data_IF_409572126528
#
_entry.id   IF_409572126528
#
_cell.length_a   1.000
_cell.length_b   1.000
_cell.length_c   1.000
_cell.angle_alpha   90.00
_cell.angle_beta   90.00
_cell.angle_gamma   90.00
#
_symmetry.space_group_name_H-M   'P 1'
#
loop_
_entity.id
_entity.type
_entity.pdbx_description
1 polymer ?
#
# COMPACT_ATOMS: atom_id res chain seq x y z
N UNK A 1 4.75 -9.65 16.35
CA UNK A 1 6.12 -8.29 16.13
C UNK A 1 7.76 -9.10 16.39
N UNK A 2 7.57 -10.14 15.55
CA UNK A 2 8.83 -11.06 16.23
C UNK A 2 9.15 -12.14 15.31
N UNK A 3 9.41 -11.67 13.92
CA UNK A 3 9.29 -12.21 12.93
C UNK A 3 11.19 -11.89 12.01
N UNK A 4 11.46 -10.78 12.50
CA UNK A 4 12.63 -9.99 12.09
C UNK A 4 14.13 -10.04 12.60
N UNK A 5 14.38 -10.76 13.41
CA UNK A 5 15.52 -10.91 13.68
C UNK A 5 16.22 -12.10 13.81
N UNK A 6 16.00 -13.39 13.20
CA UNK A 6 16.97 -14.53 13.10
C UNK A 6 17.81 -14.60 11.92
N UNK A 7 19.21 -13.92 12.48
CA UNK A 7 20.60 -14.28 11.84
C UNK A 7 20.85 -15.19 11.79
N UNK A 8 20.96 -16.32 10.83
CA UNK A 8 21.62 -17.70 11.25
C UNK A 8 22.58 -18.39 9.77
N UNK A 9 23.63 -18.07 9.94
CA UNK A 9 24.24 -19.64 9.18
C UNK A 9 23.60 -19.90 7.54
N UNK A 10 23.68 -19.20 7.17
CA UNK A 10 23.01 -19.74 5.61
C UNK A 10 23.71 -18.88 4.17
N UNK A 11 23.80 -18.03 4.60
CA UNK A 11 24.01 -16.75 3.72
C UNK A 11 24.60 -16.29 2.32
N UNK A 12 25.33 -18.01 2.08
CA UNK A 12 26.71 -17.90 0.80
C UNK A 12 26.07 -18.90 -0.47
N UNK A 13 24.97 -19.23 -0.43
CA UNK A 13 23.81 -20.10 -1.71
C UNK A 13 22.80 -20.01 -2.10
N UNK A 14 22.67 -18.57 -1.34
CA UNK A 14 20.80 -18.19 -2.07
C UNK A 14 20.89 -17.05 -3.10
N UNK A 15 21.63 -16.74 -3.53
CA UNK A 15 21.79 -15.47 -4.44
C UNK A 15 21.48 -15.53 -5.62
N UNK A 16 21.40 -16.97 -6.44
CA UNK A 16 21.11 -17.47 -7.33
C UNK A 16 19.79 -18.42 -7.52
N UNK A 17 18.79 -18.10 -6.88
CA UNK A 17 17.51 -18.81 -6.77
C UNK A 17 16.88 -18.22 -7.20
N UNK A 18 15.63 -18.34 -8.35
CA UNK A 18 14.52 -17.52 -8.90
C UNK A 18 13.65 -16.97 -8.07
N UNK A 19 13.50 -15.90 -7.50
CA UNK A 19 12.57 -15.27 -6.55
C UNK A 19 11.04 -15.49 -6.69
N UNK A 20 10.60 -16.80 -6.85
CA UNK A 20 9.40 -17.36 -7.03
C UNK A 20 8.78 -17.99 -5.68
N UNK A 21 9.06 -17.64 -4.50
CA UNK A 21 8.86 -18.51 -3.61
C UNK A 21 7.70 -17.37 -1.95
N UNK A 22 8.12 -15.98 -2.58
CA UNK A 22 7.63 -14.91 -1.54
C UNK A 22 5.96 -14.79 -1.57
N UNK A 23 5.45 -15.45 -0.65
CA UNK A 23 3.87 -14.75 -0.82
C UNK A 23 3.68 -13.58 0.25
N UNK A 24 2.35 -13.39 0.02
CA UNK A 24 2.13 -11.95 0.88
C UNK A 24 1.65 -12.81 2.43
N UNK A 25 2.37 -12.02 3.38
CA UNK A 25 1.77 -12.43 4.72
C UNK A 25 0.99 -12.42 5.00
N UNK A 26 0.60 -12.93 6.17
CA UNK A 26 -0.60 -12.98 6.53
C UNK A 26 -1.49 -11.60 6.82
N UNK A 27 -0.54 -10.48 8.02
CA UNK A 27 -1.51 -9.15 8.05
C UNK A 27 -1.49 -8.61 6.66
N UNK A 28 -1.37 -8.65 5.48
CA UNK A 28 -1.62 -7.66 4.52
C UNK A 28 -2.69 -8.69 3.87
N UNK A 29 -2.27 -10.09 3.75
CA UNK A 29 -3.62 -10.60 3.34
C UNK A 29 -4.92 -10.57 4.01
N UNK A 30 -5.00 -10.15 5.14
CA UNK A 30 -6.38 -9.99 6.27
C UNK A 30 -6.74 -9.08 5.89
N UNK A 31 -5.99 -7.58 5.45
CA UNK A 31 -5.94 -6.52 4.81
C UNK A 31 -7.17 -6.14 4.02
N UNK A 32 -6.60 -7.25 2.96
CA UNK A 32 -6.45 -7.29 1.46
C UNK A 32 -8.35 -7.90 1.92
N UNK A 33 -8.39 -8.74 2.38
CA UNK A 33 -9.95 -9.75 2.45
C UNK A 33 -11.09 -8.61 3.16
N UNK A 34 -10.44 -7.79 4.62
CA UNK A 34 -11.14 -6.78 4.83
C UNK A 34 -12.07 -6.13 3.67
N UNK A 35 -11.09 -5.62 2.83
CA UNK A 35 -11.49 -4.38 1.74
C UNK A 35 -12.06 -4.72 0.82
N UNK A 36 -11.73 -5.84 0.88
CA UNK A 36 -12.37 -7.41 -0.73
C UNK A 36 -14.27 -7.23 0.05
N UNK A 37 -13.99 -7.01 1.22
CA UNK A 37 -15.59 -7.53 1.76
C UNK A 37 -16.43 -6.19 1.40
N UNK A 38 -15.42 -4.87 1.54
CA UNK A 38 -16.32 -3.65 1.94
C UNK A 38 -17.98 -3.55 0.71
N UNK A 39 -17.14 -3.82 -0.25
CA UNK A 39 -18.44 -3.60 -1.07
C UNK A 39 -19.86 -4.24 -0.66
N UNK A 40 -19.72 -5.41 -0.14
CA UNK A 40 -20.95 -6.55 -0.10
C UNK A 40 -21.37 -5.56 1.57
N UNK A 41 -21.04 -5.82 2.40
CA UNK A 41 -21.06 -4.54 3.35
C UNK A 41 -21.89 -3.62 3.38
N UNK A 42 -21.66 -2.71 2.29
CA UNK A 42 -21.73 -1.23 1.92
C UNK A 42 -23.11 -1.23 0.92
N UNK A 43 -23.84 -2.10 0.17
CA UNK A 43 -24.74 -2.74 -0.35
C UNK A 43 -26.01 -2.35 0.04
N UNK A 44 -26.55 -3.07 1.57
CA UNK A 44 -27.15 -2.48 1.92
C UNK A 44 -27.92 -0.83 1.96
N UNK A 45 -26.79 -0.02 2.40
CA UNK A 45 -26.64 1.51 2.35
C UNK A 45 -26.93 2.01 1.34
N UNK A 46 -26.78 1.41 0.05
CA UNK A 46 -26.30 2.06 -1.46
C UNK A 46 -28.27 1.81 -1.91
N UNK A 47 -28.99 0.17 -1.55
CA UNK A 47 -30.04 -0.16 -2.34
C UNK A 47 -31.16 0.16 -1.41
N UNK A 48 -30.98 0.90 -0.28
CA UNK A 48 -32.10 1.59 0.63
C UNK A 48 -32.31 2.71 0.38
N UNK A 49 -33.01 3.76 -0.45
CA UNK A 49 -33.22 5.04 -1.07
C UNK A 49 -33.79 5.41 0.57
N UNK A 50 -32.11 6.22 1.30
CA UNK A 50 -32.48 7.35 2.21
C UNK A 50 -31.92 8.22 1.85
N UNK A 51 -33.14 9.09 1.10
CA UNK A 51 -32.61 10.84 0.90
C UNK A 51 -32.09 11.85 1.74
N UNK A 52 -32.02 11.24 3.42
CA UNK A 52 -31.68 12.30 3.82
C UNK A 52 -29.85 11.37 4.26
N UNK A 53 -29.58 10.14 4.32
CA UNK A 53 -28.35 9.46 4.19
C UNK A 53 -27.46 10.15 2.83
N UNK A 54 -28.15 10.64 1.72
CA UNK A 54 -28.09 10.73 0.59
C UNK A 54 -27.00 12.42 0.65
N UNK A 55 -28.28 13.17 0.95
CA UNK A 55 -28.08 14.67 1.62
C UNK A 55 -26.65 14.43 2.56
N UNK A 56 -26.82 14.06 3.52
CA UNK A 56 -25.67 14.27 4.23
C UNK A 56 -24.16 13.51 3.95
N UNK A 57 -24.54 13.18 2.67
CA UNK A 57 -22.92 12.20 2.36
C UNK A 57 -23.05 13.19 1.39
N UNK A 58 -23.65 13.96 -0.16
CA UNK A 58 -23.38 14.91 -0.66
C UNK A 58 -22.86 16.18 -0.15
N UNK A 59 -23.46 16.38 1.30
CA UNK A 59 -22.95 17.83 1.96
C UNK A 59 -21.44 17.43 2.78
N UNK A 60 -21.48 16.24 3.16
CA UNK A 60 -20.11 15.83 3.98
C UNK A 60 -19.09 16.06 2.93
N UNK A 61 -17.96 16.06 3.54
CA UNK A 61 -16.80 15.50 3.00
C UNK A 61 -15.96 14.15 3.54
N UNK A 62 -16.18 13.82 2.84
CA UNK A 62 -15.28 12.26 3.36
C UNK A 62 -13.78 12.46 3.63
N UNK A 63 -13.05 12.33 4.73
CA UNK A 63 -11.75 12.18 4.75
C UNK A 63 -10.66 11.48 3.23
N UNK A 64 -9.77 11.46 3.39
CA UNK A 64 -8.41 10.95 2.58
C UNK A 64 -9.56 11.19 1.10
N UNK A 65 -9.84 12.43 0.40
CA UNK A 65 -10.28 12.59 -1.07
C UNK A 65 -9.02 11.99 -2.02
N UNK A 66 -10.03 11.95 -3.34
CA UNK A 66 -8.26 11.12 -3.86
C UNK A 66 -7.38 12.07 -4.20
N UNK A 67 -6.75 11.74 -5.30
CA UNK A 67 -5.05 12.52 -4.72
C UNK A 67 -5.22 13.71 -6.37
N UNK A 68 -4.75 14.56 -6.59
CA UNK A 68 -4.98 15.85 -7.26
C UNK A 68 -4.68 15.35 -8.72
N UNK A 69 -5.05 14.88 -9.48
CA UNK A 69 -5.15 14.76 -10.93
C UNK A 69 -5.16 13.25 -11.21
N UNK A 70 -5.72 12.68 -10.29
CA UNK A 70 -6.74 10.97 -10.63
C UNK A 70 -7.80 11.39 -11.28
N UNK A 71 -7.87 10.62 -12.37
CA UNK A 71 -9.46 10.53 -13.13
C UNK A 71 -9.64 9.78 -11.69
N UNK A 72 -11.14 10.60 -11.32
CA UNK A 72 -12.18 10.25 -10.63
C UNK A 72 -12.56 9.29 -11.41
N UNK A 73 -13.00 8.33 -11.33
CA UNK A 73 -14.25 7.51 -11.90
C UNK A 73 -15.39 8.40 -11.80
N UNK A 74 -16.63 8.43 -12.81
CA UNK A 74 -17.77 8.58 -12.85
C UNK A 74 -18.30 7.37 -11.23
N UNK A 75 -18.33 7.95 -10.19
CA UNK A 75 -18.24 7.09 -9.31
C UNK A 75 -20.00 6.82 -9.31
N UNK A 76 -20.65 5.65 -9.64
CA UNK A 76 -22.18 5.58 -10.12
C UNK A 76 -22.74 5.67 -8.52
N UNK A 77 -22.21 5.51 -7.42
CA UNK A 77 -22.37 4.82 -6.09
C UNK A 77 -21.92 5.38 -4.89
N UNK A 78 -22.94 6.15 -4.25
CA UNK A 78 -22.49 6.15 -2.58
C UNK A 78 -21.58 5.01 -2.18
N UNK A 79 -21.41 3.46 -2.31
CA UNK A 79 -20.76 3.01 -1.92
C UNK A 79 -19.39 2.97 -2.74
N UNK A 80 -19.10 3.18 -3.92
CA UNK A 80 -17.74 3.49 -4.01
C UNK A 80 -16.96 4.51 -3.90
N UNK A 81 -18.03 5.95 -2.96
CA UNK A 81 -17.59 7.15 -2.37
C UNK A 81 -16.64 6.63 -1.27
N UNK A 82 -17.55 5.77 -0.32
CA UNK A 82 -17.15 5.26 1.02
C UNK A 82 -15.48 3.81 0.70
N UNK A 83 -15.67 2.97 -0.12
CA UNK A 83 -14.78 1.71 -0.21
C UNK A 83 -13.89 3.33 -0.96
N UNK A 84 -13.53 4.25 -1.67
CA UNK A 84 -12.44 4.48 -1.72
C UNK A 84 -11.45 5.73 -0.74
N UNK A 85 -12.62 6.03 0.14
CA UNK A 85 -11.97 6.60 1.25
C UNK A 85 -11.39 5.60 2.14
N UNK A 86 -11.94 5.08 2.77
CA UNK A 86 -11.64 4.04 3.33
C UNK A 86 -10.46 2.60 2.90
N UNK A 87 -10.16 2.46 1.77
CA UNK A 87 -8.76 2.14 0.87
C UNK A 87 -7.55 3.30 1.17
N UNK A 88 -8.22 4.73 0.57
CA UNK A 88 -7.28 5.32 0.62
C UNK A 88 -6.65 5.21 2.06
N UNK A 89 -7.17 5.73 3.01
CA UNK A 89 -7.05 6.01 4.64
C UNK A 89 -6.03 4.30 4.65
N UNK A 90 -6.25 3.34 4.50
CA UNK A 90 -5.74 2.03 4.47
C UNK A 90 -4.48 1.85 4.22
N UNK A 91 -4.19 2.58 2.87
CA UNK A 91 -3.12 2.73 1.92
C UNK A 91 -2.27 3.26 2.75
N UNK A 92 -3.10 4.91 3.49
CA UNK A 92 -1.81 5.91 4.20
C UNK A 92 -1.13 5.37 5.49
N UNK A 93 -2.32 4.25 5.98
CA UNK A 93 -1.65 4.28 7.30
C UNK A 93 -0.75 3.31 7.21
N UNK A 94 -1.33 2.21 6.29
CA UNK A 94 -0.36 1.30 5.74
C UNK A 94 1.30 1.88 5.26
N UNK A 95 1.17 2.93 4.89
CA UNK A 95 2.89 3.95 4.31
C UNK A 95 3.27 4.33 5.81
N UNK A 96 2.52 5.04 6.65
CA UNK A 96 2.83 5.52 7.78
C UNK A 96 3.65 4.42 8.44
N UNK A 97 3.16 3.14 9.01
CA UNK A 97 3.80 2.29 9.63
C UNK A 97 4.87 2.07 9.20
N UNK A 98 4.87 1.25 7.89
CA UNK A 98 6.49 1.21 7.01
C UNK A 98 6.92 1.92 7.36
N UNK A 99 7.00 3.58 7.38
CA UNK A 99 8.18 4.42 7.37
C UNK A 99 8.65 4.47 8.78
N UNK A 100 7.82 3.83 9.71
CA UNK A 100 8.38 3.64 11.02
C UNK A 100 9.51 2.48 11.88
N UNK A 101 9.41 1.62 10.52
CA UNK A 101 10.24 0.18 10.59
C UNK A 101 12.01 0.76 10.69
N UNK A 102 12.14 0.88 11.85
CA UNK A 102 13.65 1.18 11.87
C UNK A 102 14.88 1.03 11.04
N UNK A 103 14.52 -0.74 10.80
CA UNK A 103 15.81 -1.14 9.47
C UNK A 103 15.26 -2.10 9.01
N UNK A 104 15.18 -2.44 7.66
CA UNK A 104 15.07 -3.48 6.90
C UNK A 104 16.00 -4.28 6.35
N UNK A 105 16.10 -5.64 6.51
CA UNK A 105 16.99 -6.73 6.08
C UNK A 105 16.95 -7.01 4.89
N UNK A 106 17.62 -7.48 3.49
CA UNK A 106 17.41 -7.71 2.37
C UNK A 106 16.42 -8.50 1.98
N UNK A 107 15.98 -9.35 2.82
CA UNK A 107 15.15 -10.61 3.14
C UNK A 107 13.61 -9.78 3.22
N UNK A 108 13.82 -8.98 3.84
CA UNK A 108 12.30 -8.38 4.70
C UNK A 108 12.12 -7.15 3.77
N UNK A 109 13.06 -6.59 2.64
CA UNK A 109 12.86 -5.73 2.38
C UNK A 109 11.93 -6.06 1.16
N UNK A 110 12.08 -7.41 0.10
CA UNK A 110 11.69 -8.00 -0.57
C UNK A 110 10.28 -8.34 -0.58
N UNK A 111 10.29 -8.93 0.78
CA UNK A 111 8.80 -9.47 1.63
C UNK A 111 7.82 -8.13 1.67
N UNK A 112 8.70 -6.70 2.43
CA UNK A 112 7.59 -5.96 2.18
C UNK A 112 7.13 -5.33 0.38
N UNK A 113 8.02 -5.73 -0.48
CA UNK A 113 7.57 -5.10 -1.38
C UNK A 113 6.76 -6.04 -2.16
N UNK A 114 6.80 -7.31 -1.58
CA UNK A 114 6.05 -8.45 -2.14
C UNK A 114 4.56 -7.81 -1.20
N UNK A 115 4.71 -7.50 -0.10
CA UNK A 115 3.00 -7.62 0.46
C UNK A 115 2.45 -5.86 -0.11
N UNK A 116 3.33 -4.89 -0.73
CA UNK A 116 3.10 -3.96 -1.14
C UNK A 116 2.17 -4.49 -2.59
N UNK A 117 2.79 -5.31 -3.63
CA UNK A 117 2.36 -5.46 -5.13
C UNK A 117 1.05 -6.46 -4.28
N UNK A 118 0.73 -6.97 -3.25
CA UNK A 118 -0.63 -7.65 -3.15
C UNK A 118 -1.50 -6.57 -3.10
N UNK A 119 -1.20 -5.88 -1.83
CA UNK A 119 -2.24 -4.50 -1.59
C UNK A 119 -2.13 -3.83 -3.14
N UNK A 120 -1.30 -3.07 -3.57
CA UNK A 120 -2.22 -2.77 -4.81
C UNK A 120 -2.93 -3.33 -5.89
N UNK A 121 -2.31 -4.91 -6.11
CA UNK A 121 -3.26 -5.82 -6.91
C UNK A 121 -5.04 -5.44 -6.30
N UNK A 122 -4.96 -5.48 -4.94
CA UNK A 122 -6.39 -5.60 -4.47
C UNK A 122 -7.65 -4.56 -4.55
N UNK A 123 -6.44 -3.20 -4.70
CA UNK A 123 -7.00 -1.80 -5.12
C UNK A 123 -7.45 -2.12 -6.45
N UNK A 124 -6.33 -2.75 -7.81
CA UNK A 124 -6.61 -2.83 -8.93
C UNK A 124 -8.19 -3.59 -9.17
N UNK A 125 -8.06 -4.46 -8.81
CA UNK A 125 -9.08 -5.52 -8.55
C UNK A 125 -10.47 -4.51 -8.02
N UNK A 126 -10.23 -4.18 -7.40
CA UNK A 126 -12.12 -3.02 -6.59
C UNK A 126 -12.07 -1.72 -7.59
N UNK A 127 -11.43 -1.53 -8.74
CA UNK A 127 -11.19 -0.61 -9.72
C UNK A 127 -10.49 0.93 -8.93
N UNK A 128 -9.62 0.79 -7.87
CA UNK A 128 -9.28 1.58 -7.11
C UNK A 128 -7.97 2.05 -7.51
N UNK A 129 -7.64 3.21 -7.82
CA UNK A 129 -5.65 3.33 -8.18
C UNK A 129 -5.10 3.49 -6.65
N UNK A 130 -3.95 2.62 -6.47
CA UNK A 130 -2.91 2.67 -5.39
C UNK A 130 -2.26 4.69 -5.31
N UNK A 131 -2.61 4.71 -4.11
CA UNK A 131 -1.76 6.04 -3.87
C UNK A 131 -0.42 6.60 -3.94
N UNK A 132 0.25 7.40 -4.26
CA UNK A 132 1.19 7.72 -5.01
C UNK A 132 2.27 7.52 -3.88
N UNK A 133 2.28 7.87 -2.94
CA UNK A 133 3.43 7.74 -1.71
C UNK A 133 3.61 6.26 -1.71
N UNK A 134 2.39 5.05 -1.41
CA UNK A 134 2.70 3.43 -1.76
C UNK A 134 3.17 3.19 -2.96
N UNK A 135 2.54 3.31 -3.92
CA UNK A 135 4.10 3.39 -5.20
C UNK A 135 5.64 3.66 -4.98
N UNK A 136 5.54 4.99 -4.76
CA UNK A 136 6.94 5.46 -4.05
C UNK A 136 7.85 4.35 -3.46
N UNK A 137 6.93 4.23 -2.37
CA UNK A 137 7.60 3.17 -1.43
C UNK A 137 7.92 2.20 -1.59
N UNK A 138 7.15 1.19 -2.65
CA UNK A 138 6.97 0.22 -3.29
C UNK A 138 8.58 0.35 -4.48
N UNK A 139 8.62 1.42 -4.90
CA UNK A 139 9.13 1.60 -6.15
C UNK A 139 10.67 1.26 -5.53
N UNK A 140 10.64 2.40 -4.70
CA UNK A 140 12.58 3.05 -3.67
C UNK A 140 12.18 1.31 -3.21
N UNK A 141 11.68 0.36 -2.69
CA UNK A 141 11.93 -1.29 -1.68
C UNK A 141 12.67 -2.27 -2.55
N UNK A 142 12.08 -1.70 -4.39
CA UNK A 142 12.45 -2.67 -5.28
C UNK A 142 13.65 -2.29 -5.96
N UNK A 143 14.71 -1.32 -5.36
CA UNK A 143 15.37 -0.40 -6.78
C UNK A 143 16.28 -1.10 -6.18
N UNK A 144 17.83 -1.34 -6.84
CA UNK A 144 19.07 -2.20 -6.45
C UNK A 144 19.45 -0.96 -6.00
N UNK A 145 20.15 -0.84 -4.79
CA UNK A 145 21.75 -0.01 -4.02
C UNK A 145 22.23 0.93 -4.43
N UNK A 146 22.61 -0.42 -6.44
CA UNK A 146 23.31 1.09 -7.10
C UNK A 146 22.89 1.39 -7.16
N UNK A 147 21.46 1.55 -7.60
CA UNK A 147 20.64 2.48 -9.06
C UNK A 147 19.95 3.38 -8.00
N UNK A 148 19.88 3.24 -5.99
CA UNK A 148 18.76 3.97 -5.85
C UNK A 148 18.48 5.34 -5.61
N UNK A 149 20.19 5.93 -5.54
CA UNK A 149 20.87 7.51 -5.57
C UNK A 149 19.96 8.28 -7.31
N UNK A 150 20.02 7.36 -8.10
CA UNK A 150 19.57 7.92 -9.33
C UNK A 150 17.88 7.74 -9.72
N UNK A 151 17.54 6.36 -9.34
CA UNK A 151 15.81 6.35 -9.39
C UNK A 151 15.10 7.37 -8.21
N UNK A 152 15.67 7.54 -7.50
CA UNK A 152 15.11 8.32 -6.22
C UNK A 152 15.64 10.58 -6.29
N UNK A 153 16.07 10.61 -7.32
CA UNK A 153 16.33 12.30 -7.61
C UNK A 153 14.80 12.30 -8.09
N UNK A 154 13.79 11.58 -8.91
CA UNK A 154 12.77 11.60 -9.65
C UNK A 154 11.41 11.46 -8.54
N UNK A 155 11.50 11.12 -7.02
CA UNK A 155 10.70 11.23 -5.72
C UNK A 155 11.28 12.06 -5.32
N UNK A 156 9.89 11.82 -4.22
CA UNK A 156 9.48 12.82 -2.99
C UNK A 156 11.25 12.93 -1.75
N UNK A 157 12.15 13.57 -1.46
CA UNK A 157 13.31 13.61 -0.93
C UNK A 157 13.25 13.42 0.61
N UNK A 158 12.02 13.34 1.31
CA UNK A 158 12.21 13.20 2.48
C UNK A 158 12.04 11.49 2.84
N UNK A 159 10.49 10.93 1.88
CA UNK A 159 10.67 9.71 2.09
C UNK A 159 12.00 8.36 1.08
N UNK A 160 12.61 9.49 0.01
CA UNK A 160 13.66 8.44 -0.28
C UNK A 160 14.91 8.22 0.39
N UNK A 161 15.36 9.49 1.60
CA UNK A 161 16.32 9.37 2.88
C UNK A 161 15.89 8.60 3.67
N UNK A 162 14.44 8.32 4.06
CA UNK A 162 13.61 7.30 5.38
C UNK A 162 14.00 6.01 4.92
N UNK A 163 13.86 5.57 3.21
CA UNK A 163 13.51 4.54 2.72
C UNK A 163 15.37 4.22 2.92
N UNK A 164 16.16 5.19 2.57
CA UNK A 164 17.44 4.94 2.22
C UNK A 164 18.08 4.50 3.56
N UNK A 165 17.67 5.34 4.74
CA UNK A 165 17.97 4.83 6.05
C UNK A 165 17.62 3.48 6.46
N UNK A 166 16.70 3.02 6.29
CA UNK A 166 15.85 1.76 6.59
C UNK A 166 16.84 1.01 5.95
N UNK A 167 16.95 0.82 4.86
CA UNK A 167 17.91 -0.43 3.62
C UNK A 167 19.01 -0.46 4.08
N UNK A 168 19.35 0.74 4.80
CA UNK A 168 21.33 1.14 5.05
C UNK A 168 21.98 1.05 3.77
N UNK A 169 21.18 1.88 2.45
CA UNK A 169 21.66 1.92 1.21
C UNK A 169 22.16 3.74 0.98
N UNK A 170 23.00 3.76 0.39
CA UNK A 170 23.61 5.03 0.23
C UNK A 170 22.98 5.91 -0.70
N UNK A 171 22.60 6.95 -0.49
CA UNK A 171 21.49 7.85 -0.73
C UNK A 171 22.19 9.28 -0.92
#
# INVERSE_FOLDING_TARGET
MESWSTAGIGETLTDALPTFSLTPLEYISNIGQYIMSLPLNLEPFVTQEDSALELALHAGKLPFPPEQGDELPELDNMADNWLGSIARATMQTYCDVILQIPELTPHSTKQLATDIDYLVNVMDALGLQPSRTLQHVGTLLKTKPEDYRQVSKGLPRRLAATVAAMRSVDY
#
